data_IF_776156704046
#
_entry.id   IF_776156704046
#
_cell.length_a   1.000
_cell.length_b   1.000
_cell.length_c   1.000
_cell.angle_alpha   90.00
_cell.angle_beta   90.00
_cell.angle_gamma   90.00
#
_symmetry.space_group_name_H-M   'P 1'
#
loop_
_entity.id
_entity.type
_entity.pdbx_description
1 polymer ?
#
# COMPACT_ATOMS: atom_id res chain seq x y z
N UNK A 1 -67.50 2.10 -28.23
CA UNK A 1 -66.28 1.85 -27.51
C UNK A 1 -66.42 2.18 -26.24
N UNK A 2 -67.52 2.74 -25.29
CA UNK A 2 -67.20 3.08 -24.16
C UNK A 2 -67.42 1.81 -23.17
N UNK A 3 -67.55 0.82 -23.75
CA UNK A 3 -67.89 -0.34 -22.30
C UNK A 3 -65.87 -0.95 -22.03
N UNK A 4 -65.16 -0.84 -23.00
CA UNK A 4 -63.97 -1.45 -23.22
C UNK A 4 -63.01 -0.27 -22.53
N UNK A 5 -63.50 1.34 -22.37
CA UNK A 5 -63.04 1.81 -21.75
C UNK A 5 -62.76 1.95 -20.18
N UNK A 6 -64.29 1.44 -20.08
CA UNK A 6 -64.53 1.25 -18.18
C UNK A 6 -63.83 -0.44 -17.80
N UNK A 7 -63.90 -1.31 -18.84
CA UNK A 7 -62.92 -2.26 -18.27
C UNK A 7 -61.53 -1.78 -18.10
N UNK A 8 -61.04 -1.56 -18.91
CA UNK A 8 -59.26 -0.71 -18.82
C UNK A 8 -59.58 -0.42 -17.60
N UNK A 9 -60.17 1.07 -17.22
CA UNK A 9 -60.42 1.97 -15.92
C UNK A 9 -60.63 1.09 -14.49
N UNK A 10 -61.14 -0.30 -14.67
CA UNK A 10 -61.65 -0.91 -13.66
C UNK A 10 -60.48 -1.94 -13.34
N UNK A 11 -59.42 -2.26 -13.93
CA UNK A 11 -58.60 -2.84 -13.89
C UNK A 11 -57.31 -2.16 -13.29
N UNK A 12 -57.14 -1.00 -13.69
CA UNK A 12 -55.97 -0.08 -13.08
C UNK A 12 -56.19 0.54 -11.54
N UNK A 13 -57.45 0.46 -11.01
CA UNK A 13 -58.11 1.18 -10.04
C UNK A 13 -57.81 0.04 -8.89
N UNK A 14 -57.50 -1.47 -9.30
CA UNK A 14 -57.55 -2.97 -8.18
C UNK A 14 -56.25 -3.35 -7.80
N UNK A 15 -54.93 -2.59 -8.58
CA UNK A 15 -53.73 -2.15 -8.23
C UNK A 15 -53.22 -1.94 -6.31
N UNK A 16 -53.99 -3.02 -5.99
CA UNK A 16 -53.70 -2.36 -4.17
C UNK A 16 -52.14 -2.80 -3.92
N UNK A 17 -51.16 -1.61 -3.15
CA UNK A 17 -49.80 -1.65 -2.76
C UNK A 17 -49.58 -3.26 -2.05
N UNK A 18 -48.82 -3.49 -2.63
CA UNK A 18 -47.67 -4.32 -1.73
C UNK A 18 -47.20 -3.89 -0.74
N UNK A 19 -47.54 -3.86 0.50
CA UNK A 19 -46.65 -3.77 1.75
C UNK A 19 -45.80 -5.09 2.21
N UNK A 20 -44.77 -4.90 1.90
CA UNK A 20 -43.86 -6.38 2.18
C UNK A 20 -43.70 -6.50 3.73
N UNK A 21 -44.53 -6.90 4.80
CA UNK A 21 -44.38 -6.78 6.32
C UNK A 21 -43.72 -7.99 6.87
N UNK A 22 -42.71 -8.09 7.97
CA UNK A 22 -42.28 -9.51 8.47
C UNK A 22 -42.75 -9.33 9.37
N UNK A 23 -43.10 -11.03 9.76
CA UNK A 23 -43.60 -11.55 10.98
C UNK A 23 -42.69 -12.55 12.03
N UNK A 24 -42.54 -12.32 13.40
CA UNK A 24 -41.81 -12.62 13.96
C UNK A 24 -42.94 -13.81 14.94
N UNK A 25 -42.32 -15.17 15.15
CA UNK A 25 -42.74 -15.72 16.38
C UNK A 25 -42.02 -17.11 16.64
N UNK A 26 -42.11 -17.04 18.05
CA UNK A 26 -41.78 -18.25 18.71
C UNK A 26 -42.27 -19.68 18.57
N UNK A 27 -41.84 -20.23 17.84
CA UNK A 27 -42.38 -22.14 17.52
C UNK A 27 -42.46 -22.82 19.11
N UNK A 28 -43.24 -24.61 19.11
CA UNK A 28 -43.00 -25.38 20.24
C UNK A 28 -42.01 -25.35 21.16
N UNK A 29 -40.51 -25.52 20.17
CA UNK A 29 -38.73 -25.71 20.60
C UNK A 29 -38.38 -24.35 21.25
N UNK A 30 -38.92 -23.50 21.14
CA UNK A 30 -38.36 -22.23 21.28
C UNK A 30 -37.39 -21.44 20.01
N UNK A 31 -37.35 -22.22 19.18
CA UNK A 31 -36.97 -21.03 17.76
C UNK A 31 -37.74 -20.00 17.61
N UNK A 32 -36.66 -19.40 17.21
CA UNK A 32 -37.48 -17.78 16.31
C UNK A 32 -37.42 -17.82 15.19
N UNK A 33 -38.75 -17.59 14.47
CA UNK A 33 -39.08 -17.60 13.18
C UNK A 33 -39.12 -16.66 12.26
N UNK A 34 -38.77 -16.33 11.00
CA UNK A 34 -39.07 -14.91 10.86
C UNK A 34 -39.90 -14.94 9.18
N UNK A 35 -40.75 -14.20 8.22
CA UNK A 35 -41.51 -14.77 7.47
C UNK A 35 -42.30 -13.23 6.59
N UNK A 36 -42.58 -13.67 5.59
CA UNK A 36 -42.93 -12.24 4.78
C UNK A 36 -44.90 -12.66 4.75
N UNK A 37 -45.10 -13.99 5.28
CA UNK A 37 -46.71 -13.97 5.58
C UNK A 37 -46.60 -14.55 6.59
N UNK A 38 -47.79 -14.15 7.58
CA UNK A 38 -48.33 -14.20 8.72
C UNK A 38 -48.78 -15.86 9.38
N UNK A 39 -48.06 -16.42 10.02
CA UNK A 39 -48.46 -17.42 10.37
C UNK A 39 -50.48 -18.00 11.19
N UNK A 40 -50.62 -18.74 10.38
CA UNK A 40 -52.39 -19.04 10.92
C UNK A 40 -52.88 -19.16 12.02
N UNK A 41 -51.78 -20.21 13.04
CA UNK A 41 -52.32 -20.86 13.93
C UNK A 41 -51.21 -20.46 15.26
N UNK A 42 -50.42 -19.26 15.21
CA UNK A 42 -49.00 -19.30 16.17
C UNK A 42 -49.31 -17.84 16.55
N UNK A 43 -49.52 -17.18 17.41
CA UNK A 43 -49.26 -15.86 17.87
C UNK A 43 -47.67 -15.31 17.11
N UNK A 44 -48.31 -14.32 16.35
CA UNK A 44 -46.68 -13.33 15.90
C UNK A 44 -47.33 -12.52 16.20
N UNK A 45 -46.15 -11.14 15.93
CA UNK A 45 -45.88 -9.92 15.81
C UNK A 45 -45.38 -9.51 14.65
N UNK A 46 -45.57 -8.20 13.97
CA UNK A 46 -45.05 -7.79 13.35
C UNK A 46 -43.44 -6.81 13.81
N UNK A 47 -42.25 -6.78 12.63
CA UNK A 47 -41.28 -6.26 13.00
C UNK A 47 -41.19 -5.22 12.02
N UNK A 48 -41.05 -4.08 12.23
CA UNK A 48 -40.59 -3.20 11.94
C UNK A 48 -38.91 -2.92 11.57
N UNK A 49 -38.53 -3.31 10.30
CA UNK A 49 -37.03 -3.28 9.83
C UNK A 49 -36.24 -2.00 9.49
N UNK A 50 -35.34 -1.83 9.92
CA UNK A 50 -34.77 -0.34 9.56
C UNK A 50 -34.03 -0.68 8.40
N UNK A 51 -34.04 0.17 7.10
CA UNK A 51 -33.23 0.22 6.36
C UNK A 51 -31.70 0.13 6.46
N UNK A 52 -31.18 -1.19 6.16
CA UNK A 52 -29.49 -1.30 6.04
C UNK A 52 -29.21 0.29 5.75
N UNK A 53 -27.83 0.60 7.09
CA UNK A 53 -27.04 1.63 6.72
C UNK A 53 -25.94 0.81 5.71
N UNK A 54 -25.74 1.77 4.25
CA UNK A 54 -24.91 1.26 3.28
C UNK A 54 -23.49 2.57 4.17
N UNK A 55 -22.41 1.22 4.06
CA UNK A 55 -20.93 2.11 4.06
C UNK A 55 -20.57 1.67 3.11
N UNK A 56 -19.77 2.88 2.84
CA UNK A 56 -18.85 3.14 1.81
C UNK A 56 -17.65 2.23 1.41
N UNK A 57 -17.54 1.03 0.98
CA UNK A 57 -16.51 -0.52 1.31
C UNK A 57 -15.29 0.85 0.94
N UNK A 58 -15.17 1.23 -0.38
CA UNK A 58 -14.11 1.87 -1.15
C UNK A 58 -13.33 2.73 -0.05
N UNK A 59 -13.92 3.48 0.43
CA UNK A 59 -12.94 4.49 1.56
C UNK A 59 -12.47 3.26 2.26
N UNK A 60 -12.95 2.04 2.99
CA UNK A 60 -12.59 1.71 3.93
C UNK A 60 -11.59 0.71 3.41
N UNK A 61 -11.58 0.02 2.07
CA UNK A 61 -10.25 -0.63 2.06
C UNK A 61 -8.86 -0.10 1.64
N UNK A 62 -9.05 1.44 1.19
CA UNK A 62 -8.27 2.57 0.92
C UNK A 62 -7.57 2.98 2.27
N UNK A 63 -8.22 2.81 3.31
CA UNK A 63 -8.56 3.10 5.07
C UNK A 63 -7.11 1.68 5.39
N UNK A 64 -7.49 0.59 5.47
CA UNK A 64 -7.46 -0.21 5.88
C UNK A 64 -5.44 -0.67 5.26
N UNK A 65 -5.39 -0.34 4.03
CA UNK A 65 -4.31 -0.53 3.29
C UNK A 65 -3.45 0.60 4.04
N UNK A 66 -3.63 1.99 4.26
CA UNK A 66 -2.63 2.71 4.95
C UNK A 66 -2.53 2.19 6.19
N UNK A 67 -3.48 1.75 6.90
CA UNK A 67 -2.85 0.91 8.27
C UNK A 67 -2.03 0.22 8.42
N UNK A 68 -2.19 -1.16 7.01
CA UNK A 68 -1.27 -2.24 6.91
C UNK A 68 -0.06 -1.56 6.57
N UNK A 69 -0.12 -0.70 5.93
CA UNK A 69 1.30 0.24 5.23
C UNK A 69 1.95 1.00 6.48
N UNK A 70 1.57 1.44 7.25
CA UNK A 70 2.27 2.14 8.66
C UNK A 70 2.49 0.85 9.47
N UNK A 71 1.92 0.06 9.55
CA UNK A 71 2.48 -0.88 10.32
C UNK A 71 3.22 -1.73 10.24
N UNK A 72 3.87 -1.72 8.67
CA UNK A 72 4.53 -2.74 8.33
C UNK A 72 5.87 -1.69 8.32
N UNK A 73 5.96 -0.73 8.31
CA UNK A 73 6.98 0.50 8.10
C UNK A 73 7.76 0.67 9.25
N UNK A 74 6.23 1.12 10.57
CA UNK A 74 6.94 0.77 12.09
C UNK A 74 7.56 -0.36 12.29
N UNK A 75 7.24 -1.68 12.42
CA UNK A 75 7.78 -3.01 12.02
C UNK A 75 9.36 -2.87 11.97
N UNK A 76 9.71 -2.26 10.58
CA UNK A 76 10.98 -2.48 10.27
C UNK A 76 11.54 -1.54 11.05
N UNK A 77 10.82 -0.66 11.44
CA UNK A 77 11.62 0.58 12.45
C UNK A 77 12.10 0.17 13.65
N UNK A 78 11.11 -0.99 14.57
CA UNK A 78 11.39 -0.97 15.63
C UNK A 78 12.02 -2.65 15.67
N UNK A 79 12.51 -3.13 14.02
CA UNK A 79 12.85 -4.54 14.35
C UNK A 79 14.48 -4.30 14.58
N UNK A 80 14.86 -6.07 15.88
CA UNK A 80 15.78 -5.32 16.29
C UNK A 80 17.09 -5.66 15.14
N UNK A 81 18.23 -4.83 15.19
CA UNK A 81 19.53 -4.74 14.54
C UNK A 81 18.92 -3.45 13.27
N UNK A 82 17.73 -2.60 14.04
CA UNK A 82 17.69 -1.36 12.67
C UNK A 82 18.46 -0.28 13.14
N UNK A 83 19.02 0.34 13.89
CA UNK A 83 20.25 0.68 14.68
C UNK A 83 21.17 0.53 13.63
N UNK A 84 21.54 -0.71 13.40
CA UNK A 84 22.95 -1.43 13.06
C UNK A 84 22.93 -1.24 11.71
N UNK A 85 21.41 -1.34 11.23
CA UNK A 85 21.42 -1.55 9.52
C UNK A 85 21.56 0.01 9.07
N UNK A 86 21.15 1.04 10.22
CA UNK A 86 21.36 2.21 9.54
C UNK A 86 22.57 2.88 9.72
N UNK A 87 23.48 2.15 10.71
CA UNK A 87 24.68 2.94 10.94
C UNK A 87 25.67 2.18 9.55
N UNK A 88 25.35 0.87 9.57
CA UNK A 88 25.80 0.38 8.48
C UNK A 88 25.71 0.72 7.03
N UNK A 89 24.61 0.98 6.83
CA UNK A 89 24.26 1.78 5.25
C UNK A 89 24.90 3.42 5.18
N UNK A 90 24.97 4.23 6.74
CA UNK A 90 25.87 5.21 6.71
C UNK A 90 27.20 5.27 6.38
N UNK A 91 27.85 4.23 7.08
CA UNK A 91 29.67 3.90 6.51
C UNK A 91 29.65 3.48 5.33
N UNK A 92 28.52 2.60 4.58
CA UNK A 92 28.52 1.93 3.44
C UNK A 92 28.46 3.34 2.31
N UNK A 93 27.67 4.27 2.81
CA UNK A 93 27.63 5.65 2.05
C UNK A 93 28.73 6.10 1.83
N UNK A 94 29.34 6.55 3.67
CA UNK A 94 30.83 7.13 3.20
C UNK A 94 32.04 6.72 2.79
N UNK A 95 32.30 5.55 2.58
CA UNK A 95 33.15 4.44 1.89
C UNK A 95 33.02 5.14 0.37
N UNK A 96 31.74 4.66 -0.33
CA UNK A 96 31.10 4.92 -1.46
C UNK A 96 31.58 6.69 -2.08
N UNK A 97 31.09 7.36 -1.19
CA UNK A 97 31.52 8.69 -1.06
C UNK A 97 33.26 8.98 -1.47
N UNK A 98 34.07 8.25 -0.09
CA UNK A 98 35.59 8.33 -0.30
C UNK A 98 35.77 7.60 -1.73
N UNK A 99 35.17 6.14 -2.15
CA UNK A 99 35.83 5.96 -3.46
C UNK A 99 35.84 6.27 -4.83
N UNK A 100 34.68 7.42 -4.90
CA UNK A 100 34.11 8.51 -5.93
C UNK A 100 35.10 9.40 -5.82
N UNK A 101 35.53 10.21 -4.66
CA UNK A 101 36.46 11.38 -4.97
C UNK A 101 38.07 10.83 -5.61
N UNK A 102 38.42 9.29 -5.16
CA UNK A 102 39.99 8.88 -5.23
C UNK A 102 39.31 8.34 -7.28
N UNK A 103 38.65 8.42 -7.56
CA UNK A 103 37.99 8.17 -8.98
C UNK A 103 38.13 8.93 -9.47
N UNK A 104 37.35 10.40 -9.22
CA UNK A 104 37.46 11.95 -9.67
C UNK A 104 39.09 12.45 -9.62
N UNK A 105 39.77 12.21 -8.75
CA UNK A 105 40.94 12.57 -8.81
C UNK A 105 42.12 11.82 -9.78
N UNK A 106 41.86 10.51 -9.90
CA UNK A 106 42.72 9.72 -11.02
C UNK A 106 42.12 10.18 -12.13
N UNK A 107 41.26 10.48 -12.23
CA UNK A 107 40.76 10.80 -13.53
C UNK A 107 41.25 12.27 -14.19
N UNK A 108 41.21 13.03 -12.95
CA UNK A 108 42.12 14.78 -13.15
C UNK A 108 43.65 14.41 -13.49
N UNK A 109 44.14 13.70 -13.05
CA UNK A 109 45.60 13.47 -12.87
C UNK A 109 45.89 12.70 -14.13
N UNK A 110 44.92 11.67 -15.07
CA UNK A 110 44.90 11.34 -15.99
C UNK A 110 44.94 12.21 -17.40
N UNK A 111 43.29 13.41 -16.99
CA UNK A 111 43.58 14.23 -17.95
C UNK A 111 44.71 15.27 -17.97
N UNK A 112 45.29 15.49 -16.58
CA UNK A 112 46.56 16.56 -16.65
C UNK A 112 47.95 15.39 -17.87
N UNK A 113 47.93 14.50 -17.66
CA UNK A 113 49.20 13.43 -18.67
C UNK A 113 48.75 13.33 -19.83
N UNK A 114 47.27 13.81 -20.12
CA UNK A 114 46.91 13.77 -21.61
C UNK A 114 46.89 15.17 -22.64
N UNK A 115 47.20 16.24 -21.58
CA UNK A 115 47.08 18.10 -21.68
C UNK A 115 48.56 18.18 -21.72
N UNK A 116 49.95 17.46 -21.97
CA UNK A 116 50.95 17.63 -22.24
C UNK A 116 51.30 17.96 -21.36
N UNK A 117 53.04 18.14 -20.94
CA UNK A 117 53.60 18.60 -19.61
C UNK A 117 54.86 18.43 -19.75
N UNK A 118 56.17 19.20 -18.93
CA UNK A 118 57.31 19.24 -18.67
C UNK A 118 57.47 17.66 -18.15
N UNK A 119 58.83 17.37 -18.38
CA UNK A 119 59.23 15.78 -17.76
C UNK A 119 59.21 15.85 -15.90
N UNK A 120 59.66 16.72 -15.56
CA UNK A 120 59.13 16.77 -14.14
C UNK A 120 58.26 16.70 -13.52
N UNK A 121 57.33 17.52 -13.85
CA UNK A 121 55.39 17.34 -13.65
C UNK A 121 54.96 16.21 -14.18
N UNK A 122 55.30 15.19 -15.08
CA UNK A 122 55.31 14.21 -15.62
C UNK A 122 55.52 12.96 -14.61
N UNK A 123 56.23 12.93 -13.71
CA UNK A 123 57.18 12.38 -13.24
C UNK A 123 56.26 12.21 -11.54
N UNK A 124 56.52 13.54 -11.28
CA UNK A 124 55.49 13.88 -10.11
C UNK A 124 54.23 13.29 -10.26
N UNK A 125 53.15 13.70 -11.47
CA UNK A 125 51.79 13.17 -12.05
C UNK A 125 51.43 11.61 -11.78
N UNK A 126 53.00 10.94 -12.56
CA UNK A 126 52.69 9.44 -12.65
C UNK A 126 53.30 8.90 -11.09
N UNK A 127 53.90 9.35 -10.40
CA UNK A 127 54.03 9.15 -8.44
C UNK A 127 52.25 9.25 -7.77
N UNK A 128 51.70 10.26 -7.67
CA UNK A 128 50.58 11.04 -7.37
C UNK A 128 49.81 9.90 -7.73
N UNK A 129 49.39 9.87 -9.24
CA UNK A 129 48.48 8.11 -9.60
C UNK A 129 48.57 7.05 -9.09
N UNK A 130 50.24 6.70 -9.03
CA UNK A 130 50.50 5.47 -7.98
C UNK A 130 49.95 5.42 -6.72
N UNK A 131 50.38 6.35 -6.25
CA UNK A 131 50.26 6.04 -4.75
C UNK A 131 48.57 6.20 -4.45
N UNK A 132 47.59 6.99 -5.55
CA UNK A 132 46.45 7.23 -5.51
C UNK A 132 45.69 6.04 -5.87
N UNK A 133 46.04 5.22 -6.94
CA UNK A 133 45.38 4.05 -7.54
C UNK A 133 45.52 2.91 -6.45
N UNK A 134 46.85 2.93 -5.57
CA UNK A 134 46.99 1.88 -4.79
C UNK A 134 46.04 1.93 -3.37
N UNK A 135 45.76 3.22 -2.85
CA UNK A 135 44.60 4.32 -1.63
C UNK A 135 43.82 3.22 -2.72
N UNK A 136 43.27 3.57 -3.84
CA UNK A 136 41.58 3.00 -4.50
C UNK A 136 41.42 1.59 -4.07
N UNK A 137 42.73 0.57 -5.12
CA UNK A 137 42.48 -0.05 -4.97
C UNK A 137 42.56 -0.98 -3.52
N UNK A 138 42.85 -0.65 -2.46
CA UNK A 138 42.80 -1.26 -1.05
C UNK A 138 41.56 -0.73 -0.47
N UNK A 139 41.30 0.22 -0.36
CA UNK A 139 40.01 0.28 0.09
C UNK A 139 38.72 0.46 -0.68
N UNK A 140 38.68 0.39 -1.69
CA UNK A 140 37.71 0.59 -2.77
C UNK A 140 37.20 -0.57 -3.73
N UNK A 141 38.21 -1.58 -3.78
CA UNK A 141 38.33 -2.51 -4.73
C UNK A 141 38.62 -4.03 -3.96
N UNK A 142 39.35 -4.21 -2.97
CA UNK A 142 39.29 -5.63 -2.66
C UNK A 142 38.52 -5.87 -0.87
N UNK A 143 37.82 -4.57 -0.40
CA UNK A 143 37.60 -4.36 1.08
C UNK A 143 35.27 -5.13 0.64
N UNK A 144 35.39 -5.53 -1.01
CA UNK A 144 33.72 -5.75 -1.53
C UNK A 144 33.54 -6.95 -1.40
N UNK A 145 34.48 -7.36 -1.35
CA UNK A 145 34.17 -9.25 -1.16
C UNK A 145 33.92 -9.64 0.09
#
# INVERSE_FOLDING_TARGET
>A
MPRKLALSLLFVTAAAPATAEIYRWTDANGSIHFSDTPPRQVRHSSVSVKPPVTVPMGENIRQADRVRQSRAEVERLLAPGSKDRYAQAREAKKQAQQCEKYRKQLDRIQGQLRAGYSNDRGNGLRQKRRKLSQLYSRECMLDQN
#
